data_IF_009356676268
#
_entry.id   IF_009356676268
#
_cell.length_a   1.000
_cell.length_b   1.000
_cell.length_c   1.000
_cell.angle_alpha   90.00
_cell.angle_beta   90.00
_cell.angle_gamma   90.00
#
_symmetry.space_group_name_H-M   'P 1'
#
loop_
_entity.id
_entity.type
_entity.pdbx_description
1 polymer ?
#
# COMPACT_ATOMS: atom_id res chain seq x y z
N UNK A 1 5.97 8.43 -13.64
CA UNK A 1 5.24 9.41 -12.73
C UNK A 1 5.32 8.09 -11.65
N UNK A 2 5.01 7.64 -10.25
CA UNK A 2 4.90 7.07 -9.47
C UNK A 2 3.58 7.26 -8.89
N UNK A 3 2.64 6.45 -8.04
CA UNK A 3 1.24 6.50 -7.35
C UNK A 3 1.81 5.51 -6.34
N UNK A 4 1.43 5.74 -5.26
CA UNK A 4 1.76 5.00 -4.11
C UNK A 4 -0.15 5.29 -3.29
N UNK A 5 -0.47 3.88 -3.12
CA UNK A 5 -1.67 3.73 -2.87
C UNK A 5 -1.77 2.49 -1.61
N UNK A 6 -3.00 2.93 -0.87
CA UNK A 6 -3.69 1.84 -0.14
C UNK A 6 -5.02 1.89 0.17
N UNK A 7 -5.44 0.81 0.66
CA UNK A 7 -6.54 0.53 1.55
C UNK A 7 -6.62 0.79 2.64
N UNK A 8 -7.68 1.59 3.41
CA UNK A 8 -7.57 1.53 5.08
C UNK A 8 -8.93 1.47 5.43
N UNK A 9 -9.27 0.95 6.77
CA UNK A 9 -10.68 1.31 7.58
C UNK A 9 -10.33 0.71 9.14
N UNK A 10 -10.82 2.36 10.03
CA UNK A 10 -10.87 1.75 11.48
C UNK A 10 -8.85 1.80 11.91
N UNK A 11 -7.98 2.17 11.25
CA UNK A 11 -6.24 2.05 11.35
C UNK A 11 -5.97 2.12 12.82
N UNK A 12 -6.51 3.65 13.16
CA UNK A 12 -5.82 4.14 14.56
C UNK A 12 -7.29 3.13 15.69
N UNK A 13 -8.25 2.93 15.63
CA UNK A 13 -8.60 1.96 16.58
C UNK A 13 -8.04 0.62 16.56
N UNK A 14 -7.26 0.05 15.32
CA UNK A 14 -6.52 -1.08 15.76
C UNK A 14 -5.32 -0.95 15.51
N UNK A 15 -4.76 0.25 15.83
CA UNK A 15 -3.16 0.09 16.03
C UNK A 15 -2.43 -0.12 14.63
N UNK A 16 -2.95 0.02 13.62
CA UNK A 16 -2.12 0.11 12.36
C UNK A 16 -1.00 1.36 12.41
N UNK A 17 -0.16 1.41 12.15
CA UNK A 17 0.95 2.33 11.79
C UNK A 17 1.03 2.90 10.40
N UNK A 18 -0.20 3.26 9.70
CA UNK A 18 -0.70 3.55 8.65
C UNK A 18 -0.31 4.99 8.37
N UNK A 19 0.31 5.91 9.36
CA UNK A 19 1.17 7.02 9.18
C UNK A 19 2.27 6.66 8.45
N UNK A 20 2.75 6.15 9.49
CA UNK A 20 4.38 6.27 9.44
C UNK A 20 4.33 4.83 8.16
N UNK A 21 3.09 4.39 7.97
CA UNK A 21 3.46 3.50 6.54
C UNK A 21 3.01 4.62 5.22
N UNK A 22 2.40 5.48 5.02
CA UNK A 22 2.22 6.36 3.50
C UNK A 22 3.42 7.17 3.63
N UNK A 23 4.08 7.97 5.10
CA UNK A 23 4.71 8.80 4.97
C UNK A 23 6.40 7.93 4.50
N UNK A 24 6.81 6.63 4.87
CA UNK A 24 7.76 5.96 4.07
C UNK A 24 7.87 5.95 2.47
N UNK A 25 7.00 6.09 1.84
CA UNK A 25 7.01 6.15 0.29
C UNK A 25 6.47 7.32 0.06
N UNK A 26 6.07 8.58 0.89
CA UNK A 26 5.67 9.90 -0.33
C UNK A 26 7.05 10.42 -0.40
N UNK A 27 7.97 10.28 -0.27
CA UNK A 27 9.29 11.12 -0.73
C UNK A 27 9.19 10.91 -2.59
N UNK A 28 9.64 9.86 -2.63
CA UNK A 28 9.45 9.24 -4.24
C UNK A 28 8.00 8.85 -4.92
N UNK A 29 7.31 9.01 -4.61
CA UNK A 29 5.65 9.10 -5.37
C UNK A 29 5.45 10.58 -5.57
N UNK A 30 4.44 10.16 -6.54
CA UNK A 30 4.01 11.60 -7.15
C UNK A 30 2.84 12.20 -6.55
N UNK A 31 2.18 10.89 -6.48
CA UNK A 31 0.67 11.07 -6.22
C UNK A 31 0.34 9.99 -4.27
N UNK A 32 -0.19 10.03 -3.77
CA UNK A 32 -0.89 9.10 -2.52
C UNK A 32 -2.27 8.81 -2.51
N UNK A 33 -2.72 7.77 -3.19
CA UNK A 33 -4.20 7.36 -3.10
C UNK A 33 -4.61 6.71 -2.04
N UNK A 34 -5.39 6.86 -1.50
CA UNK A 34 -5.86 5.83 -0.34
C UNK A 34 -7.86 5.85 -0.23
N UNK A 35 -7.78 4.56 -0.25
CA UNK A 35 -9.47 3.94 -0.68
C UNK A 35 -9.72 3.87 1.08
N UNK A 36 -10.50 4.68 2.00
CA UNK A 36 -10.77 5.14 2.95
C UNK A 36 -11.84 4.52 3.29
N UNK A 37 -12.15 3.17 3.66
CA UNK A 37 -13.56 2.49 4.20
C UNK A 37 -14.59 3.10 4.82
N UNK A 38 -15.34 3.00 5.30
CA UNK A 38 -16.41 3.47 6.34
C UNK A 38 -16.56 3.39 8.01
N UNK A 39 -15.31 4.10 7.82
CA UNK A 39 -14.73 4.09 9.41
C UNK A 39 -15.84 4.06 10.89
N UNK A 40 -15.91 3.41 11.97
CA UNK A 40 -16.49 3.71 13.03
C UNK A 40 -16.22 5.50 13.88
N UNK A 41 -17.27 5.84 14.27
CA UNK A 41 -17.83 6.96 14.23
C UNK A 41 -16.28 7.46 15.64
N UNK A 42 -15.59 6.50 16.68
CA UNK A 42 -14.75 6.96 17.15
C UNK A 42 -13.69 6.41 16.77
N UNK A 43 -13.10 6.51 15.68
CA UNK A 43 -12.21 6.18 14.74
C UNK A 43 -11.18 7.54 14.62
N UNK A 44 -10.29 7.48 14.86
CA UNK A 44 -9.63 8.59 14.65
C UNK A 44 -8.42 8.94 12.71
N UNK A 45 -8.93 7.91 12.06
CA UNK A 45 -7.97 7.25 10.84
C UNK A 45 -7.76 8.15 9.69
N UNK A 46 -8.79 9.27 9.58
CA UNK A 46 -9.00 9.64 9.06
C UNK A 46 -8.76 11.58 9.02
N UNK A 47 -8.87 11.84 10.41
CA UNK A 47 -8.28 12.64 11.48
C UNK A 47 -6.34 12.96 11.18
N UNK A 48 -6.10 11.68 11.33
CA UNK A 48 -4.63 11.29 11.23
C UNK A 48 -4.15 11.35 9.93
N UNK A 49 -4.67 10.43 8.81
CA UNK A 49 -4.54 10.99 7.30
C UNK A 49 -4.68 12.38 6.99
N UNK A 50 -5.44 13.40 7.51
CA UNK A 50 -5.38 14.70 7.14
C UNK A 50 -4.20 15.65 7.70
N UNK A 51 -3.73 14.91 8.78
CA UNK A 51 -2.85 15.39 9.60
C UNK A 51 -1.29 16.06 8.73
N UNK A 52 -1.19 14.95 7.85
CA UNK A 52 0.15 14.31 6.82
C UNK A 52 0.26 16.07 6.23
N UNK A 53 1.00 16.83 6.15
CA UNK A 53 1.45 17.90 5.31
C UNK A 53 2.10 17.70 4.16
N UNK A 54 1.27 17.29 3.06
CA UNK A 54 1.27 16.55 1.58
C UNK A 54 -0.40 17.09 1.22
N UNK A 55 0.60 18.09 0.09
CA UNK A 55 -0.57 17.78 -1.13
C UNK A 55 -0.73 16.69 -2.29
N UNK A 56 0.19 15.73 -2.07
CA UNK A 56 0.29 14.39 -2.54
C UNK A 56 -1.03 13.87 -2.32
N UNK A 57 -1.34 13.61 -1.18
CA UNK A 57 -2.54 12.30 -0.78
C UNK A 57 -4.23 12.39 -1.48
N UNK A 58 -4.57 12.04 -1.65
CA UNK A 58 -5.95 11.89 -2.31
C UNK A 58 -7.06 10.59 -1.44
N UNK A 59 -7.54 10.87 -0.87
CA UNK A 59 -9.21 10.29 -0.37
C UNK A 59 -9.96 10.01 -1.62
N UNK A 60 -10.44 8.30 -1.53
CA UNK A 60 -11.64 7.79 -1.80
C UNK A 60 -12.33 6.99 -0.85
N UNK A 61 -13.17 8.05 -0.45
CA UNK A 61 -14.13 6.95 0.41
C UNK A 61 -14.60 5.77 -0.07
N UNK A 62 -14.85 5.00 0.49
CA UNK A 62 -15.37 3.52 0.24
C UNK A 62 -16.65 2.72 1.17
N UNK A 63 -17.25 1.96 1.23
CA UNK A 63 -18.28 1.25 1.81
C UNK A 63 -17.47 -0.68 1.66
N UNK A 64 -17.54 -0.86 3.29
CA UNK A 64 -16.77 -2.02 3.09
C UNK A 64 -17.87 -2.91 3.12
N UNK A 65 -18.48 -3.84 1.72
CA UNK A 65 -19.71 -4.51 1.98
C UNK A 65 -18.98 -5.77 1.69
N UNK A 66 -18.77 -6.56 3.22
CA UNK A 66 -17.73 -7.44 3.16
C UNK A 66 -18.69 -8.85 3.07
N UNK A 67 -20.02 -8.90 3.23
CA UNK A 67 -21.31 -9.60 2.54
C UNK A 67 -20.73 -9.85 1.31
N UNK A 68 -20.64 -9.37 0.14
CA UNK A 68 -20.17 -9.63 -1.12
C UNK A 68 -18.97 -10.08 -1.36
N UNK A 69 -18.16 -9.94 -0.15
CA UNK A 69 -16.47 -10.47 -0.81
C UNK A 69 -16.12 -11.29 0.40
N UNK A 70 -16.78 -12.72 0.39
CA UNK A 70 -15.68 -13.65 1.02
C UNK A 70 -14.49 -13.88 1.12
N UNK A 71 -14.15 -14.53 2.10
CA UNK A 71 -12.66 -15.40 2.35
C UNK A 71 -11.40 -14.01 2.01
N UNK A 72 -11.86 -12.94 2.58
CA UNK A 72 -11.20 -12.01 2.62
C UNK A 72 -10.43 -10.63 1.15
N UNK A 73 -11.58 -11.27 -0.15
CA UNK A 73 -12.05 -10.81 -1.21
C UNK A 73 -12.07 -9.23 -0.95
N UNK A 74 -12.58 -8.73 -0.22
CA UNK A 74 -13.01 -6.98 0.57
C UNK A 74 -11.53 -6.34 0.25
N UNK A 75 -10.80 -7.11 0.75
CA UNK A 75 -8.89 -6.30 1.13
C UNK A 75 -9.09 -6.12 -0.50
N UNK A 76 -9.29 -7.40 -1.37
CA UNK A 76 -8.27 -7.12 -2.95
C UNK A 76 -9.26 -6.18 -3.62
N UNK A 77 -10.93 -6.31 -3.21
CA UNK A 77 -11.28 -5.02 -3.63
C UNK A 77 -10.93 -3.74 -3.46
N UNK A 78 -11.41 -3.42 -2.11
CA UNK A 78 -10.40 -2.21 -1.83
C UNK A 78 -9.48 -1.82 -2.27
N UNK A 79 -8.09 -2.78 -2.28
CA UNK A 79 -6.93 -2.46 -3.09
C UNK A 79 -7.24 -1.72 -4.59
N UNK A 80 -8.16 -2.55 -5.23
CA UNK A 80 -8.64 -2.53 -6.40
C UNK A 80 -9.11 -1.09 -6.89
N UNK A 81 -9.74 -0.58 -6.15
CA UNK A 81 -10.61 0.79 -5.74
C UNK A 81 -9.35 1.32 -5.97
N UNK A 82 -8.86 2.00 -4.82
CA UNK A 82 -7.49 2.65 -4.90
C UNK A 82 -6.54 2.66 -6.13
N UNK A 83 -6.19 1.28 -6.18
CA UNK A 83 -5.26 1.02 -7.81
C UNK A 83 -6.45 1.96 -8.59
N UNK A 84 -7.46 1.41 -8.82
CA UNK A 84 -7.82 2.54 -10.47
C UNK A 84 -8.03 3.80 -10.45
N UNK A 85 -8.17 4.35 -9.14
CA UNK A 85 -8.21 6.03 -8.81
C UNK A 85 -6.59 6.56 -9.19
N UNK A 86 -5.29 5.33 -9.21
CA UNK A 86 -3.90 5.95 -9.31
C UNK A 86 -4.05 6.05 -10.62
N UNK A 87 -2.84 7.31 -11.09
CA UNK A 87 -2.55 7.60 -12.47
C UNK A 87 -1.35 7.93 -12.66
N UNK A 88 -0.17 7.56 -11.88
CA UNK A 88 1.00 6.55 -11.76
C UNK A 88 1.07 6.11 -13.26
N UNK A 89 2.47 5.88 -14.10
CA UNK A 89 3.14 4.76 -14.46
C UNK A 89 3.11 3.66 -14.08
N UNK A 90 3.95 3.58 -12.50
CA UNK A 90 3.71 2.73 -11.69
C UNK A 90 3.04 2.75 -10.35
N UNK A 91 2.70 2.18 -9.74
CA UNK A 91 1.09 2.09 -8.84
C UNK A 91 2.64 0.92 -7.70
N UNK A 92 2.55 1.60 -6.67
CA UNK A 92 3.01 1.49 -5.36
C UNK A 92 2.65 1.10 -4.62
N UNK A 93 1.94 -0.66 -4.25
CA UNK A 93 1.43 -0.85 -3.25
C UNK A 93 2.03 -0.92 -1.22
N UNK A 94 1.43 -0.12 -0.62
CA UNK A 94 1.84 -0.48 1.14
C UNK A 94 0.29 -1.17 1.46
N UNK A 95 0.87 -1.93 2.57
CA UNK A 95 -0.06 -1.77 3.43
C UNK A 95 -0.25 -1.29 4.83
N UNK A 96 -1.19 -0.85 5.48
CA UNK A 96 -0.78 0.28 6.73
C UNK A 96 -0.09 -0.30 7.44
N UNK A 97 0.27 -1.70 7.32
CA UNK A 97 1.52 -2.42 8.65
C UNK A 97 2.54 -2.61 7.85
N UNK A 98 3.07 -1.87 6.79
CA UNK A 98 4.28 -1.95 6.53
C UNK A 98 4.92 -0.49 6.34
N UNK A 99 6.25 -0.51 6.17
CA UNK A 99 7.58 0.61 6.28
C UNK A 99 8.96 0.18 5.51
N UNK A 100 8.52 0.97 4.12
CA UNK A 100 10.16 1.06 3.67
C UNK A 100 10.97 1.79 3.61
N UNK A 101 12.05 1.20 4.33
CA UNK A 101 12.98 1.53 4.87
C UNK A 101 13.76 2.81 4.00
N UNK A 102 14.14 3.88 4.50
CA UNK A 102 14.41 5.22 3.72
C UNK A 102 15.89 4.76 2.84
N UNK A 103 16.96 4.52 2.95
CA UNK A 103 18.15 3.76 2.32
C UNK A 103 17.73 3.36 1.13
N UNK A 104 16.51 2.58 0.79
CA UNK A 104 16.14 1.78 -0.63
C UNK A 104 14.95 2.85 -1.34
N UNK A 105 14.60 4.00 -1.04
CA UNK A 105 14.22 4.68 -1.57
C UNK A 105 14.79 5.46 -3.06
N UNK A 106 15.78 5.49 -3.16
CA UNK A 106 16.48 5.75 -4.16
C UNK A 106 16.86 4.52 -5.05
N UNK A 107 17.50 3.63 -4.65
CA UNK A 107 17.15 1.85 -5.60
C UNK A 107 15.83 2.26 -6.08
N UNK A 108 14.40 2.22 -5.14
CA UNK A 108 13.48 1.87 -5.49
C UNK A 108 12.69 3.22 -6.92
N UNK A 109 12.85 3.80 -6.85
CA UNK A 109 13.10 5.12 -7.81
C UNK A 109 13.83 5.06 -9.50
N UNK A 110 15.06 4.67 -9.16
CA UNK A 110 15.92 3.89 -10.35
C UNK A 110 15.42 2.61 -10.53
N UNK A 111 15.21 2.00 -10.11
CA UNK A 111 14.34 0.94 -10.88
C UNK A 111 13.27 0.99 -11.56
N UNK A 112 12.33 1.92 -11.20
CA UNK A 112 11.05 2.48 -12.06
C UNK A 112 11.54 2.96 -13.07
N UNK A 113 12.60 3.91 -12.98
CA UNK A 113 12.78 4.79 -13.96
C UNK A 113 13.52 3.28 -15.10
N UNK A 114 14.69 2.62 -14.77
CA UNK A 114 15.25 2.04 -15.60
C UNK A 114 14.41 0.72 -16.36
N UNK A 115 13.37 0.41 -15.72
CA UNK A 115 12.13 -0.62 -16.14
C UNK A 115 11.08 -0.03 -17.04
N UNK A 116 11.01 1.38 -16.72
CA UNK A 116 9.54 1.99 -17.73
C UNK A 116 9.47 1.54 -18.82
N UNK A 117 9.85 1.70 -19.95
CA UNK A 117 10.15 1.23 -21.11
C UNK A 117 10.59 -0.93 -21.49
N UNK A 118 10.61 -1.61 -20.61
CA UNK A 118 10.71 -2.69 -20.33
C UNK A 118 9.67 -3.36 -20.30
N UNK A 119 9.17 -3.89 -21.68
CA UNK A 119 7.95 -4.72 -21.66
C UNK A 119 7.88 -5.99 -21.12
N UNK A 120 9.21 -6.53 -20.62
CA UNK A 120 8.97 -7.87 -19.68
C UNK A 120 8.79 -7.37 -18.06
N UNK A 121 9.01 -6.59 -17.84
CA UNK A 121 9.34 -6.35 -16.68
C UNK A 121 7.51 -5.47 -16.14
N UNK A 122 6.33 -6.51 -15.59
CA UNK A 122 5.44 -5.55 -15.02
C UNK A 122 5.51 -5.27 -13.79
N UNK A 123 6.33 -6.03 -13.32
CA UNK A 123 6.49 -5.37 -11.20
C UNK A 123 7.79 -5.84 -10.78
N UNK A 124 7.91 -5.06 -9.53
CA UNK A 124 8.86 -4.97 -8.70
C UNK A 124 8.85 -6.27 -7.57
N UNK A 125 9.47 -7.17 -7.49
CA UNK A 125 9.67 -8.17 -6.28
C UNK A 125 10.78 -7.58 -4.88
N UNK A 126 9.56 -7.08 -4.23
CA UNK A 126 10.25 -6.37 -2.30
C UNK A 126 10.98 -8.17 -1.10
N UNK A 127 12.01 -8.01 -0.43
CA UNK A 127 12.37 -8.20 0.36
C UNK A 127 11.68 -8.18 1.52
N UNK A 128 10.85 -8.82 2.44
CA UNK A 128 10.67 -8.70 3.69
C UNK A 128 11.63 -8.89 5.17
N UNK A 129 11.11 -7.92 5.62
CA UNK A 129 11.72 -8.47 7.29
C UNK A 129 10.49 -8.37 8.64
N UNK A 130 9.86 -9.14 8.99
CA UNK A 130 8.52 -9.53 9.47
C UNK A 130 9.03 -9.23 11.17
N UNK A 131 8.86 -8.13 11.77
CA UNK A 131 9.08 -7.94 13.07
C UNK A 131 8.01 -8.99 14.23
N UNK A 132 8.41 -9.40 14.90
CA UNK A 132 8.10 -10.02 16.05
C UNK A 132 7.93 -9.07 17.61
N UNK A 133 6.88 -8.31 17.65
CA UNK A 133 6.75 -8.14 19.15
C UNK A 133 7.32 -6.64 18.99
N UNK A 134 9.07 -6.81 18.82
CA UNK A 134 9.42 -5.43 18.79
C UNK A 134 10.49 -5.23 17.35
N UNK A 135 11.28 -4.01 17.29
CA UNK A 135 11.78 -3.68 16.49
C UNK A 135 13.13 -4.45 16.41
N UNK A 136 13.52 -5.52 17.57
CA UNK A 136 14.89 -6.45 17.69
C UNK A 136 14.58 -7.30 17.46
N UNK A 137 13.64 -8.00 16.99
CA UNK A 137 13.58 -9.33 16.98
C UNK A 137 12.21 -9.61 15.39
N UNK A 138 12.83 -10.32 14.92
CA UNK A 138 12.25 -10.95 13.56
C UNK A 138 11.91 -12.33 13.32
N UNK A 139 11.14 -12.64 12.33
CA UNK A 139 10.97 -14.33 12.38
C UNK A 139 11.78 -14.22 11.00
N UNK A 140 12.29 -15.67 10.94
CA UNK A 140 12.51 -16.39 10.22
C UNK A 140 12.61 -17.99 9.76
N UNK A 141 11.28 -17.85 10.14
CA UNK A 141 10.24 -19.47 10.30
C UNK A 141 9.47 -19.58 8.63
N UNK A 142 9.86 -20.30 8.35
CA UNK A 142 9.38 -20.67 7.03
C UNK A 142 7.49 -20.58 7.01
N UNK A 143 6.64 -20.40 7.73
CA UNK A 143 5.04 -19.79 7.50
C UNK A 143 4.94 -18.55 7.33
N UNK A 144 6.28 -17.47 7.39
CA UNK A 144 6.22 -16.14 6.82
C UNK A 144 6.52 -16.20 5.11
N UNK A 145 5.90 -15.29 4.21
CA UNK A 145 6.40 -15.11 3.16
C UNK A 145 8.21 -13.80 2.99
N UNK A 146 8.94 -14.41 2.46
CA UNK A 146 10.05 -13.34 2.49
C UNK A 146 9.89 -12.28 1.27
N UNK A 147 9.06 -12.36 0.08
CA UNK A 147 8.82 -11.58 -0.96
C UNK A 147 7.78 -11.65 -1.21
N UNK A 148 7.31 -9.99 -1.56
CA UNK A 148 5.82 -10.04 -2.08
C UNK A 148 6.32 -9.20 -3.14
N UNK A 149 5.30 -8.95 -4.49
CA UNK A 149 5.14 -7.78 -5.54
C UNK A 149 4.65 -6.51 -4.43
N UNK A 150 5.26 -5.52 -4.45
CA UNK A 150 4.69 -3.87 -3.80
C UNK A 150 4.71 -3.06 -5.22
N UNK A 151 5.12 -3.03 -6.21
CA UNK A 151 5.16 -1.94 -7.09
C UNK A 151 4.82 -3.13 -8.69
N UNK A 152 3.96 -2.22 -9.47
CA UNK A 152 3.09 -2.66 -10.79
C UNK A 152 3.27 -2.04 -11.63
N UNK A 153 3.52 -2.00 -13.04
CA UNK A 153 2.72 -1.35 -13.87
C UNK A 153 1.72 -1.29 -13.68
N UNK A 154 1.22 -0.28 -14.41
CA UNK A 154 -0.46 0.72 -14.40
C UNK A 154 -1.18 -0.39 -15.66
N UNK A 155 -1.30 -1.60 -15.34
CA UNK A 155 -1.86 -2.56 -16.32
C UNK A 155 -3.26 -2.91 -16.52
N UNK A 156 -4.08 -2.64 -17.22
CA UNK A 156 -5.75 -2.95 -16.46
C UNK A 156 -5.93 -4.38 -16.12
N UNK A 157 -5.58 -5.39 -16.84
CA UNK A 157 -5.81 -6.24 -16.48
C UNK A 157 -5.10 -7.13 -15.12
N UNK A 158 -4.32 -5.97 -14.16
CA UNK A 158 -3.72 -6.81 -13.13
C UNK A 158 -4.23 -6.60 -12.09
N UNK A 159 -4.69 -7.10 -11.03
CA UNK A 159 -5.98 -7.12 -9.87
C UNK A 159 -5.43 -7.96 -8.86
N UNK A 160 -5.55 -7.30 -7.85
CA UNK A 160 -5.34 -7.78 -6.30
C UNK A 160 -6.51 -9.21 -5.99
N UNK A 161 -5.35 -10.08 -5.57
CA UNK A 161 -6.18 -11.34 -5.40
C UNK A 161 -6.48 -11.24 -3.94
N UNK A 162 -7.85 -12.19 -3.20
CA UNK A 162 -7.87 -12.53 -1.92
C UNK A 162 -7.25 -11.44 -1.18
N UNK A 163 -6.29 -11.77 0.21
CA UNK A 163 -6.07 -10.94 1.08
C UNK A 163 -5.23 -9.69 0.66
N UNK A 164 -4.93 -9.34 -0.51
CA UNK A 164 -4.78 -7.93 -1.13
C UNK A 164 -2.87 -8.25 -1.62
N UNK A 165 -2.91 -9.41 -2.23
CA UNK A 165 -1.78 -9.73 -2.48
C UNK A 165 -1.91 -9.62 -3.55
#
# INVERSE_FOLDING_TARGET
MISGFTFVKNASKLYYPVIESIESILPIVDEFVIALGDCDEDDNTLALINAIDSDKIRIVNTVWESEKYPNFGIYAQQTDVAKEACRGDWLFYIQGDEVVHEKYLDTIKSACDKYQDDSEVEGLLFNYVHFWGDYDHFQKAHGWYKREIRIIKNIPDVHSWRDAQ
#
